data_IF_418168750713
#
_entry.id   IF_418168750713
#
_cell.length_a   1.000
_cell.length_b   1.000
_cell.length_c   1.000
_cell.angle_alpha   90.00
_cell.angle_beta   90.00
_cell.angle_gamma   90.00
#
_symmetry.space_group_name_H-M   'P 1'
#
loop_
_entity.id
_entity.type
_entity.pdbx_description
1 polymer ?
#
# COMPACT_ATOMS: atom_id res chain seq x y z
N UNK A 1 -6.50 -44.43 -26.72
CA UNK A 1 -7.82 -44.76 -27.58
C UNK A 1 -8.54 -43.37 -27.63
N UNK A 2 -8.39 -42.39 -28.18
CA UNK A 2 -9.41 -41.53 -28.98
C UNK A 2 -10.11 -41.98 -29.95
N UNK A 3 -11.67 -42.40 -29.32
CA UNK A 3 -12.68 -42.70 -30.56
C UNK A 3 -12.60 -41.89 -31.77
N UNK A 4 -12.45 -42.50 -33.08
CA UNK A 4 -12.64 -41.51 -34.05
C UNK A 4 -14.43 -41.02 -34.48
N UNK A 5 -15.40 -41.73 -33.94
CA UNK A 5 -16.44 -41.13 -33.93
C UNK A 5 -16.66 -39.67 -33.71
N UNK A 6 -16.50 -38.88 -32.82
CA UNK A 6 -16.51 -37.73 -32.03
C UNK A 6 -16.11 -36.21 -33.54
N UNK A 7 -15.27 -37.15 -34.32
CA UNK A 7 -14.52 -35.94 -35.44
C UNK A 7 -15.64 -35.78 -36.24
N UNK A 8 -16.23 -36.85 -36.82
CA UNK A 8 -17.10 -37.03 -38.39
C UNK A 8 -18.12 -36.25 -37.87
N UNK A 9 -18.79 -36.39 -36.92
CA UNK A 9 -19.59 -35.79 -36.08
C UNK A 9 -19.84 -33.91 -36.47
N UNK A 10 -18.25 -33.57 -36.39
CA UNK A 10 -18.42 -32.15 -36.06
C UNK A 10 -18.60 -31.45 -37.52
N UNK A 11 -18.54 -32.42 -39.03
CA UNK A 11 -18.57 -31.78 -40.31
C UNK A 11 -19.76 -31.12 -40.97
N UNK A 12 -20.82 -32.05 -39.92
CA UNK A 12 -22.21 -31.94 -40.45
C UNK A 12 -23.31 -30.93 -39.32
N UNK A 13 -22.41 -30.58 -38.46
CA UNK A 13 -23.05 -29.58 -37.22
C UNK A 13 -23.55 -28.33 -38.07
N UNK A 14 -24.86 -27.97 -37.71
CA UNK A 14 -25.54 -26.82 -37.75
C UNK A 14 -24.80 -25.59 -37.19
N UNK A 15 -24.95 -24.18 -36.88
CA UNK A 15 -24.38 -23.38 -36.14
C UNK A 15 -25.36 -23.66 -34.88
N UNK A 16 -26.84 -23.89 -35.38
CA UNK A 16 -27.52 -24.03 -34.34
C UNK A 16 -27.51 -25.00 -33.85
N UNK A 17 -27.18 -26.30 -33.64
CA UNK A 17 -26.92 -27.86 -33.32
C UNK A 17 -25.25 -27.07 -32.07
N UNK A 18 -24.52 -26.72 -32.63
CA UNK A 18 -23.41 -26.70 -32.27
C UNK A 18 -23.62 -25.41 -31.09
N UNK A 19 -24.22 -24.88 -30.76
CA UNK A 19 -24.49 -23.48 -29.81
C UNK A 19 -25.67 -24.24 -28.83
N UNK A 20 -26.88 -24.97 -29.30
CA UNK A 20 -27.62 -25.98 -28.49
C UNK A 20 -26.65 -26.83 -27.73
N UNK A 21 -25.92 -27.58 -28.29
CA UNK A 21 -24.46 -28.75 -27.24
C UNK A 21 -23.79 -27.34 -26.43
N UNK A 22 -23.29 -26.39 -26.50
CA UNK A 22 -22.44 -25.77 -26.09
C UNK A 22 -23.64 -24.81 -24.57
N UNK A 23 -24.66 -24.48 -25.02
CA UNK A 23 -25.59 -23.88 -24.12
C UNK A 23 -25.77 -25.30 -22.94
N UNK A 24 -26.19 -26.54 -23.29
CA UNK A 24 -26.58 -27.71 -22.44
C UNK A 24 -25.15 -27.73 -21.49
N UNK A 25 -24.22 -28.01 -22.16
CA UNK A 25 -22.78 -28.14 -21.48
C UNK A 25 -22.71 -27.38 -19.91
N UNK A 26 -23.16 -25.83 -20.79
CA UNK A 26 -23.07 -24.79 -19.62
C UNK A 26 -23.57 -24.76 -19.05
N UNK A 27 -24.67 -25.18 -19.29
CA UNK A 27 -26.03 -25.31 -18.53
C UNK A 27 -25.88 -25.78 -16.91
N UNK A 28 -25.81 -25.24 -15.80
CA UNK A 28 -25.52 -26.42 -14.87
C UNK A 28 -24.03 -25.85 -14.14
N UNK A 29 -23.39 -25.21 -14.88
CA UNK A 29 -21.98 -25.03 -14.62
C UNK A 29 -21.16 -23.60 -14.48
N UNK A 30 -22.37 -22.52 -15.13
CA UNK A 30 -22.31 -21.38 -15.45
C UNK A 30 -23.37 -21.17 -15.05
N UNK A 31 -23.17 -19.35 -14.50
CA UNK A 31 -24.46 -18.69 -13.76
C UNK A 31 -25.42 -17.96 -15.53
N UNK A 32 -26.73 -17.95 -15.13
CA UNK A 32 -27.36 -17.69 -16.17
C UNK A 32 -27.22 -16.74 -17.09
N UNK A 33 -26.83 -15.23 -16.22
CA UNK A 33 -25.91 -14.31 -17.19
C UNK A 33 -24.74 -14.20 -18.15
N UNK A 34 -23.97 -15.25 -17.42
CA UNK A 34 -22.63 -15.25 -18.03
C UNK A 34 -22.90 -16.28 -19.37
N UNK A 35 -23.65 -17.05 -18.56
CA UNK A 35 -24.05 -18.14 -20.03
C UNK A 35 -24.94 -17.80 -21.16
N UNK A 36 -25.77 -16.74 -21.21
CA UNK A 36 -26.37 -15.94 -22.11
C UNK A 36 -25.46 -14.84 -22.48
N UNK A 37 -23.83 -14.27 -22.16
CA UNK A 37 -22.83 -13.33 -22.63
C UNK A 37 -22.14 -14.49 -23.76
N UNK A 38 -21.83 -15.61 -22.76
CA UNK A 38 -21.05 -16.63 -23.76
C UNK A 38 -21.82 -17.12 -25.53
N UNK A 39 -22.86 -17.25 -25.18
CA UNK A 39 -23.68 -17.62 -25.99
C UNK A 39 -23.88 -16.67 -26.98
N UNK A 40 -23.96 -15.16 -27.02
CA UNK A 40 -23.83 -13.91 -27.54
C UNK A 40 -23.02 -13.83 -28.27
N UNK A 41 -21.46 -13.76 -27.31
CA UNK A 41 -20.27 -14.01 -28.09
C UNK A 41 -20.29 -14.37 -29.35
N UNK A 42 -20.81 -16.00 -29.10
CA UNK A 42 -19.95 -16.85 -30.46
C UNK A 42 -21.04 -16.76 -31.22
N UNK A 43 -22.91 -16.51 -30.87
CA UNK A 43 -23.53 -16.80 -32.02
C UNK A 43 -23.29 -15.15 -32.99
N UNK A 44 -22.42 -13.97 -32.68
CA UNK A 44 -22.24 -12.92 -33.15
C UNK A 44 -20.43 -13.58 -34.16
N UNK A 45 -19.60 -14.15 -33.28
CA UNK A 45 -18.85 -14.84 -34.13
C UNK A 45 -19.24 -15.79 -35.47
N UNK A 46 -20.41 -16.82 -35.32
CA UNK A 46 -20.71 -17.15 -36.11
C UNK A 46 -21.34 -16.25 -37.20
N UNK A 47 -22.43 -15.51 -36.78
CA UNK A 47 -22.96 -14.46 -37.71
C UNK A 47 -21.91 -13.70 -38.72
N UNK A 48 -21.05 -13.14 -37.95
CA UNK A 48 -19.25 -13.03 -38.74
C UNK A 48 -19.03 -13.80 -40.29
N UNK A 49 -19.06 -14.69 -39.67
CA UNK A 49 -18.77 -15.59 -40.90
C UNK A 49 -19.78 -16.13 -41.89
N UNK A 50 -21.04 -16.07 -41.71
CA UNK A 50 -22.29 -16.01 -42.50
C UNK A 50 -22.71 -18.03 -42.60
N UNK A 51 -23.53 -18.24 -43.51
CA UNK A 51 -24.15 -19.40 -43.54
C UNK A 51 -23.03 -19.97 -44.16
N UNK A 52 -22.37 -19.66 -45.19
CA UNK A 52 -21.44 -20.24 -46.01
C UNK A 52 -19.90 -20.78 -45.14
N UNK A 53 -19.61 -19.63 -43.96
CA UNK A 53 -18.59 -19.82 -43.03
C UNK A 53 -18.92 -20.47 -42.24
N UNK A 54 -20.14 -21.45 -41.41
CA UNK A 54 -20.41 -22.41 -40.12
C UNK A 54 -19.63 -23.26 -39.98
N UNK A 55 -19.47 -23.82 -41.25
CA UNK A 55 -18.82 -25.43 -41.14
C UNK A 55 -17.03 -25.07 -40.65
N UNK A 56 -16.54 -23.67 -41.83
CA UNK A 56 -15.04 -23.56 -41.04
C UNK A 56 -14.89 -23.04 -39.93
N UNK A 57 -15.77 -22.28 -39.74
CA UNK A 57 -15.96 -22.12 -37.69
C UNK A 57 -16.24 -22.86 -36.41
N UNK A 58 -17.04 -23.84 -37.12
CA UNK A 58 -17.21 -24.97 -36.21
C UNK A 58 -15.62 -26.06 -35.66
N UNK A 59 -15.07 -26.64 -37.09
CA UNK A 59 -13.59 -26.47 -36.98
C UNK A 59 -12.51 -25.84 -36.23
N UNK A 60 -12.49 -24.56 -36.50
CA UNK A 60 -11.90 -24.00 -35.95
C UNK A 60 -12.05 -23.82 -33.68
N UNK A 61 -13.21 -23.84 -33.91
CA UNK A 61 -14.10 -23.72 -32.69
C UNK A 61 -13.68 -25.25 -31.79
N UNK A 62 -13.82 -26.31 -32.91
CA UNK A 62 -12.97 -27.82 -31.99
C UNK A 62 -14.56 -28.02 -31.90
N UNK A 63 -14.41 -29.31 -30.77
CA UNK A 63 -15.60 -29.83 -30.40
C UNK A 63 -16.39 -28.97 -28.52
N UNK A 64 -17.51 -29.11 -29.06
CA UNK A 64 -18.26 -27.65 -28.07
C UNK A 64 -17.69 -28.37 -26.25
N UNK A 65 -17.60 -29.68 -26.30
CA UNK A 65 -16.90 -29.69 -24.50
C UNK A 65 -15.63 -29.15 -24.43
N UNK A 66 -14.92 -29.29 -25.47
CA UNK A 66 -13.54 -28.42 -25.02
C UNK A 66 -13.36 -27.00 -24.95
N UNK A 67 -14.36 -26.64 -26.43
CA UNK A 67 -14.74 -25.05 -26.05
C UNK A 67 -15.47 -24.64 -24.65
N UNK A 68 -16.33 -25.47 -24.16
CA UNK A 68 -16.43 -25.33 -22.49
C UNK A 68 -15.39 -25.32 -21.53
N UNK A 69 -14.68 -26.38 -21.72
CA UNK A 69 -13.42 -26.38 -20.70
C UNK A 69 -12.46 -25.24 -20.63
N UNK A 70 -12.12 -24.47 -21.87
CA UNK A 70 -11.05 -23.41 -22.20
C UNK A 70 -12.00 -22.18 -21.73
N UNK A 71 -13.74 -22.10 -21.91
CA UNK A 71 -14.10 -21.00 -21.26
C UNK A 71 -14.47 -21.04 -19.76
N UNK A 72 -14.75 -22.17 -18.95
CA UNK A 72 -14.64 -22.93 -17.53
C UNK A 72 -12.94 -21.98 -17.31
N UNK A 73 -12.19 -22.76 -17.79
CA UNK A 73 -10.87 -22.76 -17.26
C UNK A 73 -10.33 -21.25 -17.14
N UNK A 74 -10.67 -20.67 -18.38
CA UNK A 74 -10.24 -18.94 -18.49
C UNK A 74 -11.21 -18.33 -17.51
N UNK A 75 -12.72 -18.70 -17.19
CA UNK A 75 -13.16 -17.95 -16.23
C UNK A 75 -12.60 -18.26 -14.58
N UNK A 76 -12.04 -19.66 -14.56
CA UNK A 76 -11.64 -19.91 -13.20
C UNK A 76 -10.48 -19.20 -12.23
N UNK A 77 -9.42 -18.98 -13.91
CA UNK A 77 -8.96 -18.19 -13.86
C UNK A 77 -8.91 -16.29 -13.64
N UNK A 78 -10.30 -16.36 -13.54
CA UNK A 78 -10.59 -14.93 -13.24
C UNK A 78 -11.16 -14.63 -11.70
N UNK A 79 -11.80 -15.41 -11.80
CA UNK A 79 -12.35 -15.88 -9.82
C UNK A 79 -11.47 -15.86 -9.06
N UNK A 80 -10.29 -16.11 -9.10
CA UNK A 80 -9.00 -16.49 -8.01
C UNK A 80 -8.80 -14.97 -7.77
N UNK A 81 -8.75 -14.23 -6.68
CA UNK A 81 -8.54 -12.93 -6.33
C UNK A 81 -6.79 -13.04 -5.33
N UNK A 82 -6.14 -14.02 -6.13
CA UNK A 82 -4.76 -13.88 -5.79
C UNK A 82 -3.99 -12.46 -5.40
N UNK A 83 -4.01 -12.04 -4.50
CA UNK A 83 -3.25 -10.91 -3.93
C UNK A 83 -2.06 -11.20 -4.24
N UNK A 84 -1.38 -10.65 -5.07
CA UNK A 84 0.26 -10.11 -4.70
C UNK A 84 1.09 -10.94 -3.97
N UNK A 85 1.92 -11.91 -4.46
CA UNK A 85 3.69 -11.42 -3.73
C UNK A 85 4.59 -12.36 -4.68
N UNK A 86 5.57 -11.57 -5.36
CA UNK A 86 6.45 -12.11 -5.96
C UNK A 86 6.73 -13.18 -7.24
N UNK A 87 7.92 -12.91 -8.29
CA UNK A 87 8.15 -13.48 -9.77
C UNK A 87 8.16 -15.06 -9.57
N UNK A 88 7.99 -15.93 -11.00
CA UNK A 88 9.04 -15.53 -12.11
C UNK A 88 8.97 -15.70 -13.54
N UNK A 89 10.26 -15.76 -14.19
CA UNK A 89 9.70 -15.44 -16.04
C UNK A 89 9.34 -16.24 -16.37
N UNK A 90 8.21 -15.87 -17.10
CA UNK A 90 8.52 -17.48 -18.78
C UNK A 90 7.15 -17.65 -19.01
N UNK A 91 6.63 -16.95 -20.01
CA UNK A 91 5.96 -18.29 -21.23
C UNK A 91 4.75 -18.34 -20.71
N UNK A 92 3.80 -17.21 -21.24
CA UNK A 92 2.77 -17.26 -22.35
C UNK A 92 2.39 -15.64 -22.61
N UNK A 93 2.36 -16.09 -23.89
CA UNK A 93 2.43 -15.03 -25.39
C UNK A 93 0.91 -14.90 -25.49
N UNK A 94 -0.25 -14.52 -24.90
CA UNK A 94 -0.21 -13.33 -26.25
C UNK A 94 -1.77 -12.11 -25.97
N UNK A 95 -2.07 -12.12 -24.89
CA UNK A 95 -3.26 -11.30 -24.37
C UNK A 95 -2.83 -10.36 -23.46
N UNK A 96 -1.81 -10.92 -22.51
CA UNK A 96 -1.27 -10.15 -21.27
C UNK A 96 -0.61 -9.10 -21.64
N UNK A 97 -0.05 -8.40 -22.58
CA UNK A 97 0.70 -7.56 -23.49
C UNK A 97 -0.24 -6.22 -22.73
N UNK A 98 -1.25 -6.40 -23.32
CA UNK A 98 -2.15 -4.47 -22.86
C UNK A 98 -2.34 -4.66 -21.65
N UNK A 99 -2.41 -5.71 -20.94
CA UNK A 99 -2.48 -5.01 -19.27
C UNK A 99 -1.53 -4.89 -18.69
N UNK A 100 -0.56 -5.62 -18.70
CA UNK A 100 0.76 -5.40 -18.56
C UNK A 100 1.47 -4.19 -19.04
N UNK A 101 1.18 -3.83 -20.28
CA UNK A 101 1.94 -2.69 -20.60
C UNK A 101 0.76 -1.12 -20.55
N UNK A 102 -0.18 -1.44 -20.16
CA UNK A 102 -1.19 -0.49 -19.29
C UNK A 102 -0.85 -0.30 -17.76
N UNK A 103 -0.66 -1.46 -16.87
CA UNK A 103 0.43 -1.38 -15.69
C UNK A 103 1.59 -0.85 -15.88
N UNK A 104 2.40 -1.00 -16.63
CA UNK A 104 4.00 -0.37 -16.85
C UNK A 104 3.61 0.88 -17.42
N UNK A 105 3.14 1.44 -18.21
CA UNK A 105 2.58 2.61 -18.10
C UNK A 105 2.01 3.26 -17.22
N UNK A 106 0.92 2.98 -16.23
CA UNK A 106 0.35 3.57 -15.16
C UNK A 106 1.29 3.84 -14.22
N UNK A 107 1.96 2.36 -14.35
CA UNK A 107 3.80 2.79 -13.11
C UNK A 107 4.28 3.63 -13.85
N UNK A 108 4.84 3.99 -14.67
CA UNK A 108 5.73 5.00 -15.37
C UNK A 108 4.65 6.41 -15.30
N UNK A 109 3.47 6.67 -15.28
CA UNK A 109 2.67 7.48 -14.97
C UNK A 109 2.41 7.82 -13.57
N UNK A 110 2.74 7.00 -12.52
CA UNK A 110 2.96 7.32 -11.24
C UNK A 110 4.36 7.13 -10.75
N UNK A 111 5.19 7.12 -11.29
CA UNK A 111 6.17 6.91 -11.00
C UNK A 111 7.10 8.79 -11.08
N UNK A 112 6.40 9.60 -12.00
CA UNK A 112 6.89 10.80 -11.83
C UNK A 112 5.73 11.69 -10.23
N UNK A 113 4.83 10.85 -9.63
CA UNK A 113 4.09 11.01 -8.84
C UNK A 113 4.72 10.58 -7.48
N UNK A 114 5.61 8.98 -7.86
CA UNK A 114 5.81 8.67 -6.52
C UNK A 114 7.01 9.13 -5.57
N UNK A 115 7.89 9.67 -7.11
CA UNK A 115 9.16 10.47 -6.30
C UNK A 115 8.99 11.43 -5.09
N UNK A 116 8.25 12.44 -6.22
CA UNK A 116 7.73 13.84 -5.20
C UNK A 116 7.20 13.29 -3.85
N UNK A 117 6.32 12.35 -3.98
CA UNK A 117 5.73 11.91 -2.61
C UNK A 117 6.87 11.76 -1.68
N UNK A 118 7.83 10.91 -1.83
CA UNK A 118 8.59 10.35 -1.08
C UNK A 118 9.37 11.06 -0.77
N UNK A 119 10.11 12.19 -1.41
CA UNK A 119 10.70 13.05 -1.10
C UNK A 119 9.91 14.31 0.00
N UNK A 120 8.76 14.24 -0.32
CA UNK A 120 8.19 15.17 0.77
C UNK A 120 7.59 14.70 1.99
N UNK A 121 7.68 13.06 2.02
CA UNK A 121 7.41 12.63 3.53
C UNK A 121 9.00 12.22 3.89
N UNK A 122 10.01 12.18 3.09
CA UNK A 122 11.37 12.40 3.39
C UNK A 122 11.58 13.53 4.25
N UNK A 123 11.74 15.08 3.45
CA UNK A 123 11.57 15.93 4.08
C UNK A 123 10.69 16.74 5.45
N UNK A 124 9.70 16.13 5.25
CA UNK A 124 8.66 15.73 6.88
C UNK A 124 9.33 15.45 7.60
N UNK A 125 10.15 13.91 7.74
CA UNK A 125 10.03 13.30 9.03
C UNK A 125 11.55 14.33 9.17
N UNK A 126 12.32 14.49 8.10
CA UNK A 126 13.75 15.43 8.47
C UNK A 126 13.31 16.75 8.82
N UNK A 127 12.16 17.11 8.33
CA UNK A 127 11.82 18.85 9.84
C UNK A 127 11.16 18.75 10.82
N UNK A 128 10.64 17.51 10.73
CA UNK A 128 10.66 17.14 12.18
C UNK A 128 11.43 16.33 13.54
N UNK A 129 12.40 15.97 12.73
CA UNK A 129 13.56 16.02 13.68
C UNK A 129 14.89 17.23 13.73
N UNK A 130 14.62 17.90 12.75
CA UNK A 130 15.26 19.09 13.09
C UNK A 130 14.55 19.90 14.21
N UNK A 131 13.31 20.06 14.09
CA UNK A 131 12.10 20.93 14.94
C UNK A 131 13.11 20.23 16.28
N UNK A 132 12.62 19.21 16.79
CA UNK A 132 12.55 18.23 18.11
C UNK A 132 14.10 18.47 18.11
N UNK A 133 15.22 18.69 17.58
CA UNK A 133 16.57 18.46 17.78
C UNK A 133 16.87 19.83 18.38
N UNK A 134 16.50 21.23 17.61
CA UNK A 134 16.33 22.45 17.91
C UNK A 134 15.75 23.28 19.54
N UNK A 135 14.64 22.32 19.22
CA UNK A 135 13.59 22.50 20.85
C UNK A 135 14.55 21.85 21.77
N UNK A 136 14.85 20.19 21.92
CA UNK A 136 16.19 20.40 22.98
C UNK A 136 17.03 21.45 23.18
N UNK A 137 17.53 21.72 21.90
CA UNK A 137 18.91 22.20 22.03
C UNK A 137 18.66 23.80 22.91
N UNK A 138 17.55 24.15 22.19
CA UNK A 138 16.82 25.42 23.03
C UNK A 138 16.73 25.66 23.96
N UNK A 139 15.83 24.60 25.08
CA UNK A 139 15.62 23.88 26.25
C UNK A 139 17.10 24.08 27.16
N UNK A 140 18.01 23.15 26.02
CA UNK A 140 19.50 23.01 27.37
C UNK A 140 20.46 24.04 27.62
N UNK A 141 20.30 25.12 26.44
CA UNK A 141 20.85 26.75 26.45
C UNK A 141 20.05 27.39 27.38
N UNK A 142 18.87 27.33 27.37
CA UNK A 142 17.80 28.22 28.41
C UNK A 142 17.98 27.79 29.83
N UNK A 143 18.02 26.78 29.97
CA UNK A 143 18.34 25.74 31.45
C UNK A 143 19.88 26.07 31.44
N UNK A 144 20.85 26.01 31.11
CA UNK A 144 22.34 26.60 31.43
C UNK A 144 22.09 27.90 31.66
N UNK A 145 21.74 28.83 30.83
CA UNK A 145 21.48 30.16 31.66
C UNK A 145 20.88 30.55 32.42
N UNK A 146 19.37 29.87 32.79
CA UNK A 146 18.57 29.93 33.61
C UNK A 146 19.63 28.85 35.29
N UNK A 147 20.09 28.01 35.08
CA UNK A 147 21.33 27.98 36.29
C UNK A 147 22.73 28.87 36.67
N UNK A 148 22.98 29.73 35.38
CA UNK A 148 23.74 30.58 35.57
C UNK A 148 23.43 31.64 36.36
N UNK A 149 22.14 32.29 35.94
CA UNK A 149 21.33 33.61 36.23
C UNK A 149 20.92 33.01 37.83
N UNK A 150 20.53 31.81 37.99
CA UNK A 150 20.41 31.71 39.52
C UNK A 150 21.61 31.42 40.20
N UNK A 151 23.02 31.20 39.72
CA UNK A 151 24.40 31.37 40.50
C UNK A 151 24.66 32.52 40.68
N UNK A 152 24.59 33.70 39.59
CA UNK A 152 24.62 35.14 39.74
C UNK A 152 24.07 35.89 40.65
N UNK A 153 22.76 35.14 40.69
CA UNK A 153 21.98 35.76 41.36
C UNK A 153 21.93 35.39 43.06
N UNK A 154 22.36 34.80 43.32
CA UNK A 154 22.77 34.08 44.64
C UNK A 154 24.42 34.51 45.08
N UNK A 155 25.06 34.53 44.43
CA UNK A 155 26.47 35.59 44.44
C UNK A 155 26.36 36.86 44.94
N UNK A 156 25.43 37.39 44.13
CA UNK A 156 24.80 38.97 44.05
C UNK A 156 23.96 39.06 45.33
N UNK A 157 23.54 38.52 45.87
CA UNK A 157 22.46 37.74 46.91
C UNK A 157 23.79 38.13 48.17
N UNK A 158 24.67 37.50 48.26
CA UNK A 158 25.67 37.37 49.46
C UNK A 158 26.28 39.08 49.22
N UNK A 159 26.25 39.58 48.47
CA UNK A 159 27.22 41.10 48.47
C UNK A 159 25.88 41.85 48.83
N UNK A 160 24.59 41.26 48.99
CA UNK A 160 23.50 42.44 49.67
C UNK A 160 23.08 42.09 51.22
N UNK A 161 24.00 41.46 51.73
CA UNK A 161 24.11 40.32 53.35
C UNK A 161 24.34 41.65 54.41
N UNK A 162 25.23 42.40 53.60
CA UNK A 162 26.31 43.17 54.65
C UNK A 162 25.17 44.79 54.62
N UNK A 163 24.00 44.90 53.57
CA UNK A 163 23.10 46.38 53.63
C UNK A 163 21.73 45.82 53.89
N UNK A 164 21.09 44.67 53.79
CA UNK A 164 19.67 44.31 53.99
C UNK A 164 19.48 43.13 54.88
N UNK A 165 20.48 42.82 55.28
CA UNK A 165 20.42 41.35 56.82
C UNK A 165 19.93 40.39 56.14
N UNK A 166 20.18 39.07 57.27
CA UNK A 166 19.93 37.56 56.67
C UNK A 166 18.53 37.09 55.96
N UNK A 167 17.75 37.99 56.53
CA UNK A 167 15.67 37.39 55.67
C UNK A 167 16.50 37.29 54.14
N UNK A 168 17.52 38.79 53.81
CA UNK A 168 17.11 38.79 52.02
C UNK A 168 17.57 37.60 51.60
N UNK A 169 19.01 37.02 52.16
CA UNK A 169 19.77 35.97 51.62
C UNK A 169 19.45 35.04 51.65
N UNK A 170 17.96 34.47 52.74
CA UNK A 170 17.42 33.58 52.22
C UNK A 170 16.82 33.63 51.17
N UNK A 171 15.89 34.51 51.18
CA UNK A 171 15.03 34.81 49.52
C UNK A 171 15.92 34.60 48.37
N UNK A 172 17.12 35.66 47.98
CA UNK A 172 17.44 35.42 46.93
C UNK A 172 18.40 33.98 46.76
N UNK A 173 18.87 32.78 47.90
CA UNK A 173 18.87 32.00 47.62
C UNK A 173 18.54 31.00 47.65
N UNK A 174 16.97 30.98 47.98
CA UNK A 174 15.43 30.41 47.45
C UNK A 174 15.37 30.28 46.49
N UNK A 175 15.57 31.67 45.28
CA UNK A 175 15.19 31.86 44.27
C UNK A 175 16.13 31.24 43.44
N UNK A 176 16.91 31.54 43.55
CA UNK A 176 18.58 30.89 42.89
C UNK A 176 18.52 29.19 42.90
N UNK A 177 17.99 28.69 43.91
CA UNK A 177 17.41 26.98 44.14
C UNK A 177 16.67 26.92 43.28
N UNK A 178 15.34 27.22 42.98
CA UNK A 178 14.08 26.94 42.45
C UNK A 178 14.43 27.47 40.84
N UNK A 179 15.22 28.39 40.66
CA UNK A 179 15.14 28.52 39.45
C UNK A 179 16.54 27.58 38.65
N UNK A 180 17.04 27.27 39.28
CA UNK A 180 17.86 26.13 39.31
C UNK A 180 17.52 24.72 38.80
N UNK A 181 16.49 24.31 39.60
CA UNK A 181 15.67 23.09 40.03
C UNK A 181 14.87 23.27 38.65
N UNK A 182 14.27 24.39 38.07
CA UNK A 182 13.15 24.85 36.83
C UNK A 182 13.90 24.02 35.57
N UNK A 183 15.21 25.16 35.73
CA UNK A 183 16.30 24.44 34.53
C UNK A 183 16.24 23.03 34.39
N UNK A 184 17.08 22.70 35.10
CA UNK A 184 16.95 20.87 35.21
C UNK A 184 16.05 20.10 34.95
N UNK A 185 15.04 20.74 35.22
CA UNK A 185 14.08 19.63 35.38
C UNK A 185 12.65 20.22 33.98
N UNK A 186 13.19 21.12 33.49
CA UNK A 186 13.14 21.57 32.01
C UNK A 186 14.15 20.70 31.01
N UNK A 187 15.21 20.58 31.63
CA UNK A 187 16.00 19.69 30.84
C UNK A 187 15.84 18.18 30.64
N UNK A 188 15.53 17.62 31.76
CA UNK A 188 15.36 16.39 31.97
C UNK A 188 14.00 15.99 31.38
N UNK A 189 12.65 16.79 31.46
CA UNK A 189 11.84 16.56 30.79
C UNK A 189 12.18 16.61 28.93
N UNK A 190 12.61 17.40 28.52
CA UNK A 190 13.17 17.96 27.22
C UNK A 190 13.27 16.13 26.66
N UNK A 191 14.61 15.76 27.10
CA UNK A 191 14.96 14.40 27.05
C UNK A 191 14.02 13.55 27.31
N UNK A 192 13.27 13.44 28.27
CA UNK A 192 12.44 12.37 28.45
C UNK A 192 11.36 12.49 27.30
N UNK A 193 10.53 13.80 26.64
CA UNK A 193 9.31 14.20 25.70
C UNK A 193 10.18 13.80 24.46
N UNK A 194 10.98 13.99 24.17
CA UNK A 194 12.29 13.67 22.54
C UNK A 194 12.20 11.87 22.68
N UNK A 195 12.48 11.22 24.04
CA UNK A 195 12.72 10.12 23.66
C UNK A 195 11.07 9.35 23.48
N UNK A 196 9.98 10.10 24.12
CA UNK A 196 8.67 9.17 24.24
C UNK A 196 7.96 9.72 22.79
N UNK A 197 8.61 10.56 22.04
CA UNK A 197 8.56 11.28 20.40
C UNK A 197 8.84 10.10 19.37
N UNK A 198 10.40 10.07 19.97
CA UNK A 198 11.16 8.75 18.86
C UNK A 198 10.27 7.74 19.56
N UNK A 199 10.09 6.88 20.74
CA UNK A 199 9.77 5.61 20.66
C UNK A 199 7.91 5.63 19.79
N UNK A 200 7.26 6.72 20.11
CA UNK A 200 5.25 6.82 19.22
C UNK A 200 5.79 6.53 18.18
N UNK A 201 6.90 7.55 17.31
CA UNK A 201 7.13 7.19 16.18
C UNK A 201 7.59 6.29 15.45
N UNK A 202 8.42 5.52 16.55
CA UNK A 202 9.03 4.02 16.02
C UNK A 202 8.13 2.68 16.37
N UNK A 203 6.95 3.11 16.92
CA UNK A 203 5.96 2.05 16.89
C UNK A 203 4.37 2.43 16.41
N UNK A 204 4.50 3.89 15.62
CA UNK A 204 3.55 3.68 14.89
C UNK A 204 4.17 3.52 13.21
N UNK A 205 5.27 3.75 13.18
CA UNK A 205 5.97 2.93 12.12
C UNK A 205 5.80 1.51 12.07
N UNK A 206 6.47 0.57 13.24
CA UNK A 206 6.40 -0.37 13.47
C UNK A 206 4.63 -1.23 13.00
N UNK A 207 3.77 -0.65 13.29
CA UNK A 207 2.13 -0.85 12.97
C UNK A 207 1.61 -0.57 12.16
N UNK A 208 2.41 0.66 10.71
CA UNK A 208 2.37 0.43 9.85
C UNK A 208 3.03 -0.22 8.57
N UNK A 209 4.07 -1.03 9.40
CA UNK A 209 5.13 -2.30 9.18
C UNK A 209 4.08 -3.19 8.88
N UNK A 210 3.73 -3.56 9.91
CA UNK A 210 2.75 -4.96 10.27
C UNK A 210 1.30 -4.87 9.62
N UNK A 211 0.77 -4.26 9.32
CA UNK A 211 -0.16 -3.62 9.07
C UNK A 211 -0.22 -4.07 7.68
N UNK A 212 1.03 -3.73 6.53
CA UNK A 212 1.20 -4.27 5.50
C UNK A 212 1.55 -5.63 5.15
N UNK A 213 2.15 -6.06 6.48
CA UNK A 213 2.09 -7.70 6.44
C UNK A 213 1.02 -8.59 6.54
N UNK A 214 0.17 -7.82 7.40
CA UNK A 214 -0.98 -9.14 7.12
C UNK A 214 -1.90 -8.41 6.46
N UNK A 215 -1.34 -8.10 4.87
CA UNK A 215 -2.12 -7.77 3.70
C UNK A 215 -1.44 -8.39 2.69
N UNK A 216 -0.33 -8.89 3.16
CA UNK A 216 0.36 -9.69 2.02
C UNK A 216 0.42 -11.16 2.52
#
# INVERSE_FOLDING_TARGET
MISPDSNERTEHMTREEYLAQLRALLTGRTPPDELERILAYYTEYFDEAGPQGEGRVIRELGTPAELVGRVLGAQRSRTVPAERDCPPEGAARERHGLGTLWKALLAICAAPIAIPLILVVVAMVLGLVVLILALVAGVAVGGVVAIGAGVFTACAGFSVLFSAGLPTMMFFCGVGLLSSGVGLLLIAGSFLLAGLCFRGMAALLGRWLNRREVRA
#
